data_IF_613259575051
#
_entry.id   IF_613259575051
#
_cell.length_a   1.000
_cell.length_b   1.000
_cell.length_c   1.000
_cell.angle_alpha   90.00
_cell.angle_beta   90.00
_cell.angle_gamma   90.00
#
_symmetry.space_group_name_H-M   'P 1'
#
loop_
_entity.id
_entity.type
_entity.pdbx_description
1 polymer ?
#
# COMPACT_ATOMS: atom_id res chain seq x y z
N UNK A 1 17.06 24.02 8.75
CA UNK A 1 16.78 24.23 7.23
C UNK A 1 17.04 22.57 6.95
N UNK A 2 17.73 21.73 7.28
CA UNK A 2 18.25 20.96 6.61
C UNK A 2 16.61 19.80 6.08
N UNK A 3 15.58 20.17 6.95
CA UNK A 3 14.30 19.20 6.83
C UNK A 3 13.71 19.31 5.32
N UNK A 4 13.52 20.75 4.75
CA UNK A 4 13.10 20.92 3.47
C UNK A 4 13.84 20.72 2.42
N UNK A 5 14.89 20.24 2.41
CA UNK A 5 15.57 19.61 0.70
C UNK A 5 15.08 18.22 0.91
N UNK A 6 14.49 17.49 1.66
CA UNK A 6 14.03 15.69 1.37
C UNK A 6 13.27 15.74 0.20
N UNK A 7 11.85 16.76 0.68
CA UNK A 7 10.82 16.35 -0.43
C UNK A 7 11.04 17.26 -1.61
N UNK A 8 11.69 16.90 -2.90
CA UNK A 8 11.21 17.62 -4.37
C UNK A 8 10.67 16.73 -5.00
N UNK A 9 9.68 17.74 -5.61
CA UNK A 9 8.59 17.96 -6.44
C UNK A 9 9.42 17.08 -7.50
N UNK A 10 9.03 16.07 -8.44
CA UNK A 10 9.43 14.95 -9.70
C UNK A 10 8.45 15.54 -10.70
N UNK A 11 8.82 15.51 -11.33
CA UNK A 11 7.82 15.58 -13.07
C UNK A 11 7.41 13.99 -13.05
N UNK A 12 6.22 14.27 -13.36
CA UNK A 12 5.89 12.60 -13.59
C UNK A 12 6.05 12.22 -14.80
N UNK A 13 6.53 11.03 -14.93
CA UNK A 13 6.96 10.67 -16.40
C UNK A 13 6.21 9.49 -16.81
N UNK A 14 5.09 8.60 -16.18
CA UNK A 14 4.24 7.63 -16.61
C UNK A 14 2.75 8.33 -16.92
N UNK A 15 2.35 7.69 -17.87
CA UNK A 15 0.64 8.22 -17.77
C UNK A 15 -0.55 7.11 -18.15
N UNK A 16 -1.41 7.41 -17.85
CA UNK A 16 -2.62 6.52 -17.58
C UNK A 16 -2.91 5.31 -18.59
N UNK A 17 -2.54 5.93 -20.03
CA UNK A 17 -2.49 5.18 -21.02
C UNK A 17 -1.38 3.81 -21.21
N UNK A 18 -0.56 3.91 -20.04
CA UNK A 18 0.69 2.84 -20.08
C UNK A 18 -0.22 1.91 -18.81
N UNK A 19 -1.21 2.45 -18.14
CA UNK A 19 -1.33 1.57 -16.68
C UNK A 19 -2.12 0.66 -17.73
N UNK A 20 -1.86 -0.44 -16.79
CA UNK A 20 -2.29 -2.24 -17.31
C UNK A 20 -2.69 -2.75 -16.34
N UNK A 21 -4.10 -2.31 -15.92
CA UNK A 21 -4.72 -3.07 -14.92
C UNK A 21 -6.31 -3.82 -15.34
N UNK A 22 -6.86 -4.19 -14.62
CA UNK A 22 -8.54 -4.25 -14.91
C UNK A 22 -9.56 -3.11 -14.95
N UNK A 23 -10.56 -3.47 -16.22
CA UNK A 23 -11.59 -2.18 -16.16
C UNK A 23 -11.75 -1.69 -15.36
N UNK A 24 -12.26 -2.54 -14.25
CA UNK A 24 -12.87 -2.16 -12.79
C UNK A 24 -11.96 -1.17 -12.13
N UNK A 25 -10.56 -1.36 -11.85
CA UNK A 25 -9.67 -0.30 -11.16
C UNK A 25 -9.64 1.36 -12.41
N UNK A 26 -9.54 0.78 -13.43
CA UNK A 26 -9.54 2.01 -14.33
C UNK A 26 -10.43 3.02 -14.19
N UNK A 27 -11.93 2.34 -13.83
CA UNK A 27 -13.46 2.89 -14.11
C UNK A 27 -13.32 3.69 -12.03
N UNK A 28 -12.82 2.81 -11.59
CA UNK A 28 -12.90 3.60 -10.37
C UNK A 28 -11.96 5.02 -10.48
N UNK A 29 -10.57 4.66 -10.58
CA UNK A 29 -9.29 5.93 -11.41
C UNK A 29 -10.27 6.79 -11.78
N UNK A 30 -10.79 6.30 -12.92
CA UNK A 30 -11.79 7.79 -13.59
C UNK A 30 -12.80 8.58 -13.19
N UNK A 31 -13.43 7.64 -12.20
CA UNK A 31 -14.59 8.43 -11.16
C UNK A 31 -13.98 9.11 -10.34
N UNK A 32 -12.98 8.68 -9.98
CA UNK A 32 -12.52 9.56 -8.73
C UNK A 32 -11.19 11.08 -9.57
N UNK A 33 -11.32 10.46 -10.44
CA UNK A 33 -10.58 11.89 -11.48
C UNK A 33 -11.40 12.69 -11.69
N UNK A 34 -12.48 11.81 -11.97
CA UNK A 34 -13.73 13.02 -12.61
C UNK A 34 -14.30 13.91 -11.55
N UNK A 35 -14.39 13.47 -10.38
CA UNK A 35 -14.43 14.54 -8.77
C UNK A 35 -13.13 15.52 -8.73
N UNK A 36 -11.90 15.53 -8.81
CA UNK A 36 -11.12 16.37 -8.67
C UNK A 36 -11.33 17.70 -10.19
N UNK A 37 -10.99 16.69 -11.40
CA UNK A 37 -11.19 17.54 -12.79
C UNK A 37 -12.10 18.50 -12.25
N UNK A 38 -13.73 18.17 -11.87
CA UNK A 38 -15.15 18.80 -11.93
C UNK A 38 -15.35 19.40 -10.44
N UNK A 39 -14.93 19.94 -10.32
CA UNK A 39 -14.52 20.12 -8.53
C UNK A 39 -15.26 21.21 -8.61
N UNK A 40 -15.34 22.47 -9.37
CA UNK A 40 -16.32 23.35 -9.21
C UNK A 40 -17.76 23.08 -9.85
N UNK A 41 -17.77 22.27 -11.19
CA UNK A 41 -19.00 21.72 -11.27
C UNK A 41 -19.97 20.76 -10.19
N UNK A 42 -19.23 20.39 -9.48
CA UNK A 42 -20.12 19.37 -8.20
C UNK A 42 -20.30 19.96 -7.02
N UNK A 43 -19.43 21.17 -6.52
CA UNK A 43 -19.18 21.62 -5.24
C UNK A 43 -20.08 23.04 -5.54
N UNK A 44 -19.71 24.13 -6.55
CA UNK A 44 -20.55 25.38 -6.77
C UNK A 44 -21.69 24.84 -7.62
N UNK A 45 -21.83 24.42 -8.97
CA UNK A 45 -23.20 24.33 -9.44
C UNK A 45 -24.02 23.28 -8.98
N UNK A 46 -23.56 22.29 -8.65
CA UNK A 46 -24.67 21.36 -8.04
C UNK A 46 -24.76 21.05 -6.74
N UNK A 47 -23.71 22.36 -5.93
CA UNK A 47 -24.18 22.88 -4.43
C UNK A 47 -23.94 21.59 -3.14
N UNK A 48 -22.95 20.37 -3.81
CA UNK A 48 -22.14 19.54 -3.18
C UNK A 48 -21.53 19.98 -1.60
N UNK A 49 -21.20 21.25 -1.81
CA UNK A 49 -21.03 21.80 -0.64
C UNK A 49 -22.16 22.09 0.59
N UNK A 50 -23.11 21.59 0.24
CA UNK A 50 -24.42 21.71 1.12
C UNK A 50 -23.82 21.17 2.18
N UNK A 51 -23.51 19.73 1.54
CA UNK A 51 -23.01 18.40 2.41
C UNK A 51 -22.23 18.25 2.85
N UNK A 52 -21.13 18.78 2.15
CA UNK A 52 -19.41 18.69 2.20
C UNK A 52 -18.46 19.82 1.99
N UNK A 53 -18.64 20.87 3.25
CA UNK A 53 -18.50 21.85 3.13
C UNK A 53 -16.97 22.52 2.75
N UNK A 54 -16.32 21.34 2.98
CA UNK A 54 -14.58 20.88 3.17
C UNK A 54 -13.99 19.99 2.06
N UNK A 55 -15.22 20.17 0.88
CA UNK A 55 -14.90 19.06 -0.64
C UNK A 55 -13.58 19.04 -1.22
N UNK A 56 -13.08 19.77 -1.12
CA UNK A 56 -11.45 19.81 -1.48
C UNK A 56 -10.35 19.21 -1.47
N UNK A 57 -10.77 18.03 -0.50
CA UNK A 57 -9.82 17.18 0.02
C UNK A 57 -9.56 16.18 -0.47
N UNK A 58 -9.03 15.50 -1.10
CA UNK A 58 -8.75 13.89 -2.22
C UNK A 58 -8.04 13.63 -1.62
N UNK A 59 -8.27 12.40 -0.55
CA UNK A 59 -7.50 11.09 -0.22
C UNK A 59 -8.02 10.07 -1.20
N UNK A 60 -6.14 9.26 -1.56
CA UNK A 60 -7.11 7.92 -2.25
C UNK A 60 -5.78 7.08 -1.45
N UNK A 61 -6.50 5.73 -1.91
CA UNK A 61 -5.56 4.28 -0.76
C UNK A 61 -6.02 3.83 -2.17
N UNK A 62 -4.51 3.91 -2.69
CA UNK A 62 -4.45 2.06 -3.12
C UNK A 62 -3.63 0.97 -2.48
N UNK A 63 -4.48 -0.31 -2.51
CA UNK A 63 -4.48 -1.46 -1.32
C UNK A 63 -4.17 -2.60 -2.70
N UNK A 64 -3.07 -3.39 -1.46
CA UNK A 64 -3.07 -5.33 -2.83
C UNK A 64 -1.54 -5.46 -3.09
N UNK A 65 -1.56 -6.63 -3.34
CA UNK A 65 -0.12 -7.20 -3.80
C UNK A 65 1.07 -6.64 -4.36
N UNK A 66 2.44 -6.66 -3.96
CA UNK A 66 3.38 -5.70 -4.56
C UNK A 66 3.31 -5.80 -5.69
N UNK A 67 3.91 -5.21 -6.67
CA UNK A 67 4.06 -5.35 -8.24
C UNK A 67 3.10 -5.38 -9.16
N UNK A 68 1.77 -4.83 -8.66
CA UNK A 68 0.89 -4.37 -9.57
C UNK A 68 0.35 -3.34 -9.78
N UNK A 69 1.27 -2.38 -9.78
CA UNK A 69 1.52 -0.98 -10.72
C UNK A 69 0.62 0.25 -9.26
N UNK A 70 0.35 0.22 -8.12
CA UNK A 70 -0.03 1.01 -7.18
C UNK A 70 0.70 2.23 -7.60
N UNK A 71 2.22 2.26 -7.42
CA UNK A 71 3.48 3.47 -7.58
C UNK A 71 3.09 3.76 -9.14
N UNK A 72 3.39 3.20 -9.70
CA UNK A 72 2.61 3.79 -11.37
C UNK A 72 1.49 4.28 -11.28
N UNK A 73 0.40 3.99 -10.72
CA UNK A 73 -0.41 4.43 -10.85
C UNK A 73 -0.64 6.24 -10.29
N UNK A 74 0.17 5.90 -8.88
CA UNK A 74 0.01 7.28 -8.49
C UNK A 74 0.68 8.11 -9.44
N UNK A 75 2.01 7.80 -10.28
CA UNK A 75 2.83 8.57 -10.86
C UNK A 75 1.61 9.17 -12.06
N UNK A 76 0.82 8.24 -12.51
CA UNK A 76 -0.04 8.53 -14.28
C UNK A 76 -0.97 9.34 -13.27
N UNK A 77 -1.30 9.71 -12.29
CA UNK A 77 -2.58 10.38 -11.83
C UNK A 77 -1.90 11.74 -11.93
N UNK A 78 -0.72 11.72 -11.31
CA UNK A 78 0.07 12.85 -11.35
C UNK A 78 -0.14 13.72 -12.69
N UNK A 79 0.32 12.75 -13.56
CA UNK A 79 0.82 13.59 -15.15
C UNK A 79 -0.83 13.76 -15.14
N UNK A 80 -1.81 13.05 -15.48
CA UNK A 80 -3.15 13.38 -16.13
C UNK A 80 -3.79 14.35 -15.39
N UNK A 81 -3.20 15.12 -13.89
CA UNK A 81 -3.98 16.16 -13.16
C UNK A 81 -2.71 17.59 -13.61
N UNK A 82 -1.83 17.15 -14.52
CA UNK A 82 -0.63 18.00 -14.76
C UNK A 82 0.26 18.58 -13.97
N UNK A 83 0.61 17.70 -12.48
CA UNK A 83 1.22 18.05 -11.59
C UNK A 83 2.00 17.30 -11.22
N UNK A 84 3.38 17.95 -10.45
CA UNK A 84 4.31 17.31 -9.79
C UNK A 84 4.11 16.13 -8.86
N UNK A 85 4.91 15.46 -8.78
CA UNK A 85 4.37 14.21 -7.53
C UNK A 85 5.78 14.54 -6.29
N UNK A 86 5.12 14.65 -5.26
CA UNK A 86 6.70 14.13 -4.13
C UNK A 86 5.79 13.25 -3.47
N UNK A 87 6.88 12.05 -3.69
CA UNK A 87 6.91 10.58 -3.29
C UNK A 87 7.94 10.82 -2.00
N UNK A 88 6.72 9.82 -0.77
CA UNK A 88 7.44 9.72 0.11
C UNK A 88 7.04 8.53 0.59
N UNK A 89 8.28 7.56 0.73
CA UNK A 89 8.29 6.41 1.68
C UNK A 89 8.29 6.62 3.18
N UNK A 90 7.18 6.01 3.56
CA UNK A 90 6.96 6.50 5.02
C UNK A 90 8.15 5.18 6.08
N UNK A 91 8.40 4.34 5.70
CA UNK A 91 9.78 4.26 6.20
C UNK A 91 11.01 4.97 6.10
N UNK A 92 11.03 5.75 5.27
CA UNK A 92 12.10 6.42 5.49
C UNK A 92 12.44 7.97 6.52
N UNK A 93 10.82 8.40 6.46
CA UNK A 93 10.75 9.41 7.24
C UNK A 93 10.03 8.53 8.62
N UNK A 94 9.93 7.77 9.16
CA UNK A 94 9.64 7.31 10.46
C UNK A 94 11.27 7.41 11.62
N UNK A 95 11.10 8.09 12.45
CA UNK A 95 12.67 8.46 13.10
C UNK A 95 12.61 7.33 14.71
N UNK A 96 13.53 7.20 14.79
CA UNK A 96 13.68 6.99 16.52
C UNK A 96 13.60 7.98 17.34
N UNK A 97 13.74 9.10 17.07
CA UNK A 97 13.61 10.46 17.61
C UNK A 97 11.85 10.59 17.68
N UNK A 98 11.31 10.69 19.04
CA UNK A 98 9.90 11.06 18.95
C UNK A 98 10.01 12.87 18.98
N UNK A 99 8.50 12.45 18.39
CA UNK A 99 8.22 14.10 17.41
C UNK A 99 8.96 14.44 16.08
N UNK A 100 9.71 13.85 15.41
CA UNK A 100 10.73 13.98 14.38
C UNK A 100 9.94 13.51 13.10
N UNK A 101 9.03 12.33 13.31
CA UNK A 101 7.88 11.94 12.48
C UNK A 101 7.04 12.29 11.81
N UNK A 102 6.36 13.39 13.29
CA UNK A 102 4.88 14.62 12.80
C UNK A 102 5.25 15.68 11.92
N UNK A 103 6.81 15.80 12.22
CA UNK A 103 7.84 17.55 11.60
C UNK A 103 7.97 16.70 10.03
N UNK A 104 8.09 15.82 9.79
CA UNK A 104 8.08 15.44 8.51
C UNK A 104 7.31 15.13 7.72
N UNK A 105 6.00 14.71 8.19
CA UNK A 105 4.86 14.50 7.75
C UNK A 105 4.22 15.80 7.19
N UNK A 106 4.36 17.35 8.19
CA UNK A 106 3.82 18.32 8.26
C UNK A 106 4.44 18.80 7.43
N UNK A 107 5.83 18.91 7.41
CA UNK A 107 6.95 19.71 6.01
C UNK A 107 6.70 19.00 4.44
N UNK A 108 6.15 17.59 5.14
CA UNK A 108 5.69 17.06 3.04
C UNK A 108 4.62 17.63 2.81
N UNK A 109 3.31 17.98 3.34
CA UNK A 109 1.68 18.52 3.29
C UNK A 109 2.62 19.80 3.15
N UNK A 110 3.30 20.48 3.22
CA UNK A 110 3.56 22.09 3.43
C UNK A 110 4.34 22.26 1.79
N UNK A 111 5.31 21.46 1.95
CA UNK A 111 5.95 21.15 0.20
C UNK A 111 5.04 21.14 -0.84
N UNK A 112 4.09 19.71 -0.95
CA UNK A 112 3.56 19.51 -1.62
C UNK A 112 2.46 20.71 -1.79
N UNK A 113 1.55 21.53 -1.03
CA UNK A 113 0.72 22.49 -0.90
C UNK A 113 1.46 23.88 -1.87
N UNK A 114 2.95 24.03 -1.29
CA UNK A 114 3.53 24.81 -2.18
C UNK A 114 4.13 24.98 -3.27
N UNK A 115 4.50 23.61 -3.75
CA UNK A 115 4.73 22.89 -5.04
C UNK A 115 3.15 22.39 -6.21
N UNK A 116 1.98 23.12 -5.77
CA UNK A 116 0.84 22.41 -6.18
C UNK A 116 1.18 20.81 -6.65
N UNK A 117 1.68 19.96 -5.83
CA UNK A 117 1.90 18.67 -5.95
C UNK A 117 0.90 17.71 -5.87
N UNK A 118 0.85 16.55 -6.06
CA UNK A 118 0.41 15.45 -5.82
C UNK A 118 1.53 14.72 -4.72
N UNK A 119 0.81 14.65 -3.60
CA UNK A 119 1.36 13.66 -2.14
C UNK A 119 1.71 12.50 -2.31
N UNK A 120 2.23 11.54 -2.73
CA UNK A 120 2.45 9.80 -2.28
C UNK A 120 2.89 9.66 -1.50
N UNK A 121 2.32 8.62 -0.59
CA UNK A 121 2.99 8.10 0.43
C UNK A 121 3.10 6.83 0.14
N UNK A 122 4.00 6.27 -0.13
CA UNK A 122 4.40 4.80 -0.63
C UNK A 122 4.64 3.53 0.91
N UNK A 123 4.40 2.73 1.30
CA UNK A 123 4.56 1.70 1.90
C UNK A 123 3.48 2.67 3.39
N UNK A 124 2.51 3.10 2.94
CA UNK A 124 2.03 3.78 4.08
C UNK A 124 1.21 2.54 5.63
N UNK A 125 1.55 0.95 5.44
CA UNK A 125 1.25 0.21 6.30
C UNK A 125 0.57 0.73 7.89
N UNK A 126 2.50 1.13 8.27
CA UNK A 126 2.61 1.61 9.69
C UNK A 126 1.50 2.65 10.36
N UNK A 127 1.13 3.77 8.90
CA UNK A 127 0.36 5.17 9.39
C UNK A 127 -1.00 4.65 9.25
N UNK A 128 -1.83 4.09 8.43
CA UNK A 128 -3.01 3.55 8.62
C UNK A 128 -3.27 2.71 9.11
N UNK A 129 -2.40 1.73 9.74
CA UNK A 129 -3.18 0.78 10.87
C UNK A 129 -3.84 1.21 12.20
N UNK A 130 -4.47 0.70 12.76
CA UNK A 130 -5.10 0.61 13.99
C UNK A 130 -4.22 1.48 14.86
N UNK A 131 -4.51 1.84 15.99
CA UNK A 131 -3.85 2.43 17.28
C UNK A 131 -3.33 1.63 17.71
N UNK A 132 -2.15 1.76 18.49
CA UNK A 132 -1.81 0.69 19.14
C UNK A 132 -2.00 1.07 20.79
N UNK A 133 -3.22 0.24 20.98
CA UNK A 133 -3.71 -0.23 22.86
C UNK A 133 -3.10 -0.38 23.63
N UNK A 134 -2.16 -1.08 23.75
CA UNK A 134 -0.94 -2.04 24.50
C UNK A 134 -0.27 -0.68 24.15
N UNK A 135 0.48 0.50 24.72
CA UNK A 135 1.19 1.31 24.59
C UNK A 135 2.18 1.51 25.65
N UNK A 136 3.32 0.01 25.39
CA UNK A 136 4.38 -0.06 26.58
C UNK A 136 5.94 0.25 26.67
N UNK A 137 6.19 1.06 25.12
CA UNK A 137 7.23 1.78 24.93
C UNK A 137 6.98 3.52 24.54
N UNK A 138 7.92 3.90 24.87
CA UNK A 138 7.65 5.19 23.76
C UNK A 138 7.91 5.58 22.67
N UNK A 139 8.02 4.11 21.56
CA UNK A 139 7.97 4.22 20.04
C UNK A 139 6.34 4.17 19.81
N UNK A 140 5.49 3.77 20.55
CA UNK A 140 4.12 3.45 20.39
C UNK A 140 3.61 4.51 20.44
N UNK A 141 4.02 5.82 21.25
CA UNK A 141 3.39 6.70 21.69
C UNK A 141 3.52 7.67 20.42
N UNK A 142 4.66 7.80 19.84
CA UNK A 142 5.21 8.18 18.64
C UNK A 142 4.45 8.01 17.08
N UNK A 143 4.16 6.84 17.17
CA UNK A 143 3.60 6.66 16.16
C UNK A 143 1.85 6.85 16.45
N UNK A 144 1.01 6.91 17.73
CA UNK A 144 0.20 7.32 17.32
C UNK A 144 -0.22 8.84 17.49
N UNK A 145 0.85 9.84 17.89
CA UNK A 145 1.33 11.08 17.14
C UNK A 145 1.01 11.58 15.78
N UNK A 146 2.31 10.66 15.55
CA UNK A 146 2.54 10.56 13.88
C UNK A 146 0.85 10.74 13.35
N UNK A 147 0.38 9.71 13.72
CA UNK A 147 -1.47 9.26 13.16
C UNK A 147 -2.71 10.22 13.27
N UNK A 148 -2.03 10.93 14.73
CA UNK A 148 -2.98 12.44 15.15
C UNK A 148 -2.81 12.93 13.70
N UNK A 149 -1.19 13.55 13.92
CA UNK A 149 -0.79 15.32 12.89
C UNK A 149 -1.26 14.14 11.21
N UNK A 150 -0.74 13.37 10.92
CA UNK A 150 -1.44 12.56 9.31
C UNK A 150 -2.94 12.97 9.68
N UNK A 151 -3.87 12.43 9.96
CA UNK A 151 -5.37 12.73 10.44
C UNK A 151 -5.30 14.32 10.07
N UNK A 152 -5.13 15.25 10.41
CA UNK A 152 -4.82 16.42 11.06
C UNK A 152 -4.88 17.08 9.41
N UNK A 153 -3.32 17.11 8.90
CA UNK A 153 -3.10 17.74 8.01
C UNK A 153 -4.14 16.91 6.63
N UNK A 154 -4.63 15.73 6.62
CA UNK A 154 -5.57 15.23 6.05
C UNK A 154 -7.14 16.03 5.81
N UNK A 155 -7.11 16.31 7.15
CA UNK A 155 -8.15 17.61 6.95
C UNK A 155 -7.91 18.73 6.66
N UNK A 156 -6.84 19.26 6.64
CA UNK A 156 -6.29 20.66 6.05
C UNK A 156 -6.34 20.75 4.91
N UNK A 157 -5.52 19.60 4.33
CA UNK A 157 -4.55 19.48 2.88
C UNK A 157 -5.44 20.14 1.91
N UNK A 158 -5.25 21.24 1.17
CA UNK A 158 -6.79 21.42 -0.41
C UNK A 158 -5.53 20.84 -1.19
N UNK A 159 -5.22 19.59 -1.90
CA UNK A 159 -4.71 18.83 -2.70
C UNK A 159 -5.26 17.29 -3.29
N UNK A 160 -4.28 16.47 -3.68
CA UNK A 160 -4.25 15.24 -3.99
C UNK A 160 -3.44 14.47 -2.97
N UNK A 161 -3.65 13.61 -2.04
CA UNK A 161 -3.04 12.41 -1.54
C UNK A 161 -3.11 11.22 -1.80
N UNK A 162 -2.16 10.63 -2.42
CA UNK A 162 -2.32 8.97 -2.32
C UNK A 162 -1.53 8.15 -1.54
N UNK A 163 -2.47 7.40 -1.09
CA UNK A 163 -1.23 6.14 0.02
C UNK A 163 -1.47 4.99 -1.41
N UNK A 164 -0.20 4.11 -1.05
CA UNK A 164 -0.22 2.49 -1.01
C UNK A 164 0.26 1.96 -0.21
N UNK A 165 -0.40 0.93 0.04
CA UNK A 165 -0.43 -0.50 0.85
C UNK A 165 0.08 -1.37 0.51
N UNK A 166 0.40 -2.64 1.39
CA UNK A 166 0.43 -3.81 0.62
C UNK A 166 -0.42 -5.27 1.49
N UNK A 167 -0.85 -4.66 2.47
CA UNK A 167 -1.49 -4.89 3.70
C UNK A 167 -2.84 -4.26 4.43
N UNK A 168 -3.45 -4.43 3.30
CA UNK A 168 -5.24 -3.50 3.67
C UNK A 168 -6.09 -3.92 5.10
N UNK A 169 -5.44 -5.13 5.86
CA UNK A 169 -6.12 -5.34 7.09
C UNK A 169 -5.80 -4.85 8.00
N UNK A 170 -6.19 -4.08 8.67
CA UNK A 170 -6.65 -3.42 10.10
C UNK A 170 -6.36 -1.31 10.40
N UNK A 171 -6.57 -1.26 8.89
CA UNK A 171 -6.91 0.35 9.32
C UNK A 171 -7.40 0.82 10.27
N UNK A 172 -7.13 2.00 10.59
CA UNK A 172 -7.92 3.04 11.66
C UNK A 172 -8.95 3.57 10.93
N UNK A 173 -10.30 3.24 11.36
CA UNK A 173 -11.46 3.73 11.07
C UNK A 173 -11.34 5.19 10.61
N UNK A 174 -11.01 6.05 11.59
CA UNK A 174 -10.71 7.65 11.11
C UNK A 174 -10.22 7.72 9.52
N UNK A 175 -8.73 7.17 9.57
CA UNK A 175 -8.79 7.29 7.91
C UNK A 175 -9.99 6.87 7.26
N UNK A 176 -10.44 5.33 7.40
CA UNK A 176 -11.09 4.85 6.08
C UNK A 176 -12.30 6.10 6.11
N UNK A 177 -12.59 6.93 7.22
CA UNK A 177 -13.26 8.08 6.91
C UNK A 177 -13.06 9.22 5.84
N UNK A 178 -11.95 9.38 6.21
CA UNK A 178 -11.10 10.24 5.62
C UNK A 178 -10.55 10.32 3.74
N UNK A 179 -9.96 8.94 3.49
CA UNK A 179 -10.25 8.65 2.53
C UNK A 179 -11.51 8.78 1.35
N UNK A 180 -11.40 9.13 0.43
CA UNK A 180 -12.62 9.51 -0.66
C UNK A 180 -12.83 8.36 -1.56
N UNK A 181 -11.53 7.41 -1.62
CA UNK A 181 -11.61 6.02 -2.65
C UNK A 181 -10.49 5.25 -2.28
N UNK A 182 -11.00 3.96 -2.02
CA UNK A 182 -9.68 2.34 -1.93
C UNK A 182 -10.35 1.79 -2.90
N UNK A 183 -8.74 1.54 -3.59
CA UNK A 183 -9.26 1.01 -4.77
C UNK A 183 -8.02 -0.61 -4.54
N UNK A 184 -8.46 -1.27 -5.30
CA UNK A 184 -7.72 -2.85 -4.70
C UNK A 184 -7.28 -3.02 -6.06
N UNK A 185 -5.96 -2.98 -6.10
CA UNK A 185 -5.05 -3.61 -7.07
C UNK A 185 -4.80 -5.14 -6.86
N UNK A 186 -5.48 -5.78 -7.20
CA UNK A 186 -5.92 -7.32 -7.83
C UNK A 186 -4.15 -7.81 -8.40
N UNK A 187 -4.18 -8.96 -8.30
CA UNK A 187 -3.32 -9.81 -9.38
C UNK A 187 -3.89 -9.71 -11.07
N UNK A 188 -2.87 -9.34 -11.59
CA UNK A 188 -3.40 -9.46 -13.59
C UNK A 188 -4.21 -10.90 -13.94
N UNK A 189 -5.28 -10.86 -14.57
CA UNK A 189 -6.24 -11.63 -14.90
C UNK A 189 -5.43 -12.40 -16.09
N UNK A 190 -5.88 -12.68 -17.00
CA UNK A 190 -5.21 -14.01 -18.24
C UNK A 190 -5.29 -12.18 -19.49
N UNK A 191 -6.26 -11.40 -19.56
CA UNK A 191 -6.71 -10.54 -20.74
C UNK A 191 -4.86 -9.41 -20.22
N UNK A 192 -4.80 -9.20 -19.51
CA UNK A 192 -4.21 -7.96 -18.42
C UNK A 192 -2.33 -8.66 -18.73
N UNK A 193 -2.68 -9.56 -17.77
CA UNK A 193 -0.98 -10.28 -18.61
C UNK A 193 -0.58 -10.36 -19.75
N UNK A 194 -1.47 -10.70 -20.70
CA UNK A 194 -1.42 -10.29 -21.72
C UNK A 194 -0.90 -9.22 -23.17
N UNK A 195 -1.41 -8.19 -21.89
CA UNK A 195 -0.45 -6.71 -22.40
C UNK A 195 0.31 -6.32 -21.84
N UNK A 196 0.46 -6.78 -20.30
CA UNK A 196 1.89 -6.85 -19.31
C UNK A 196 3.09 -7.35 -20.09
N UNK A 197 2.99 -8.70 -20.78
CA UNK A 197 3.73 -9.11 -21.95
C UNK A 197 4.29 -8.68 -22.95
N UNK A 198 3.25 -7.96 -23.56
CA UNK A 198 3.55 -7.39 -25.11
C UNK A 198 4.04 -5.85 -24.30
N UNK A 199 3.78 -5.11 -23.41
CA UNK A 199 4.77 -4.14 -22.97
C UNK A 199 5.61 -4.07 -22.24
N UNK A 200 5.98 -5.23 -21.70
CA UNK A 200 7.10 -5.47 -21.27
C UNK A 200 8.44 -6.22 -21.59
N UNK A 201 8.02 -7.13 -22.85
CA UNK A 201 9.40 -7.71 -23.78
C UNK A 201 9.48 -6.78 -25.08
N UNK A 202 10.24 -6.08 -25.00
CA UNK A 202 10.89 -5.07 -26.19
C UNK A 202 10.63 -6.47 -27.35
N UNK A 203 10.63 -5.60 -28.68
CA UNK A 203 10.61 -6.29 -29.62
C UNK A 203 11.94 -6.66 -29.94
N UNK A 204 12.49 -5.54 -29.75
CA UNK A 204 14.46 -5.96 -29.55
C UNK A 204 14.60 -6.77 -28.97
N UNK A 205 14.25 -7.85 -28.24
CA UNK A 205 14.42 -8.91 -27.45
C UNK A 205 14.10 -10.55 -28.07
N UNK A 206 16.03 -10.68 -28.91
CA UNK A 206 15.40 -12.09 -30.01
C UNK A 206 14.69 -13.13 -29.45
N UNK A 207 13.56 -13.50 -29.95
CA UNK A 207 12.71 -14.90 -29.67
C UNK A 207 12.49 -16.01 -30.57
N UNK A 208 12.48 -16.96 -30.17
CA UNK A 208 12.36 -18.16 -31.06
C UNK A 208 10.59 -17.96 -31.35
N UNK A 209 10.29 -18.67 -32.66
CA UNK A 209 9.13 -18.80 -33.12
C UNK A 209 7.95 -19.10 -32.32
N UNK A 210 8.14 -20.08 -31.42
CA UNK A 210 7.31 -20.41 -30.22
C UNK A 210 6.53 -19.75 -29.36
N UNK A 211 7.77 -18.69 -29.22
CA UNK A 211 7.62 -17.61 -27.89
C UNK A 211 6.51 -16.88 -28.20
N UNK A 212 5.07 -16.72 -27.73
CA UNK A 212 4.09 -15.65 -27.73
C UNK A 212 3.76 -15.22 -26.37
N UNK A 213 3.40 -14.23 -26.47
CA UNK A 213 2.62 -13.15 -25.32
C UNK A 213 1.48 -13.76 -24.91
N UNK A 214 0.70 -14.66 -25.67
CA UNK A 214 -0.52 -15.63 -25.28
C UNK A 214 -0.18 -16.56 -24.32
N UNK A 215 0.92 -17.81 -24.76
CA UNK A 215 1.32 -18.75 -24.00
C UNK A 215 1.92 -18.15 -22.91
N UNK A 216 2.93 -17.11 -22.89
CA UNK A 216 3.55 -16.50 -21.26
C UNK A 216 2.31 -15.96 -20.73
N UNK A 217 1.36 -15.14 -21.36
CA UNK A 217 -0.19 -14.83 -20.21
C UNK A 217 -0.53 -15.97 -19.71
N UNK A 218 -0.59 -17.30 -20.54
CA UNK A 218 -1.10 -18.59 -19.71
C UNK A 218 -0.37 -19.37 -18.67
N UNK A 219 1.32 -19.28 -19.16
CA UNK A 219 2.05 -19.58 -18.03
C UNK A 219 2.23 -18.66 -16.76
N UNK A 220 2.07 -17.44 -16.73
CA UNK A 220 2.74 -16.41 -16.02
C UNK A 220 1.41 -16.11 -14.96
N UNK A 221 0.56 -17.14 -14.54
CA UNK A 221 -1.19 -16.86 -13.68
C UNK A 221 -0.53 -16.58 -12.72
N UNK A 222 -0.81 -15.74 -12.02
CA UNK A 222 -0.47 -15.49 -10.19
C UNK A 222 0.77 -14.35 -10.10
N UNK A 223 1.23 -14.41 -11.06
CA UNK A 223 2.65 -13.51 -11.16
C UNK A 223 1.97 -11.85 -11.39
N UNK A 224 2.39 -10.76 -10.76
CA UNK A 224 2.16 -9.28 -10.62
C UNK A 224 3.49 -9.07 -11.89
N UNK A 225 2.94 -7.75 -12.09
CA UNK A 225 3.66 -6.67 -13.69
C UNK A 225 5.04 -7.14 -13.16
N UNK A 226 5.20 -6.81 -11.97
CA UNK A 226 6.54 -6.49 -11.39
C UNK A 226 7.26 -8.09 -11.64
N UNK A 227 6.89 -9.56 -11.18
CA UNK A 227 7.25 -10.76 -11.41
C UNK A 227 7.09 -10.53 -13.13
N UNK A 228 6.64 -10.50 -13.74
CA UNK A 228 6.55 -10.37 -15.10
C UNK A 228 8.00 -9.83 -15.25
N UNK A 229 7.96 -8.60 -15.05
CA UNK A 229 9.23 -7.71 -15.30
C UNK A 229 10.83 -8.76 -15.14
N UNK A 230 10.58 -9.21 -13.92
CA UNK A 230 11.68 -10.33 -13.36
C UNK A 230 12.10 -10.98 -13.99
N UNK A 231 10.68 -12.18 -14.59
CA UNK A 231 10.65 -13.21 -15.39
C UNK A 231 11.49 -12.90 -17.32
N UNK A 232 11.27 -11.66 -17.30
CA UNK A 232 11.64 -11.08 -18.77
C UNK A 232 13.25 -10.78 -18.32
N UNK A 233 13.46 -10.14 -17.47
CA UNK A 233 15.29 -10.03 -17.52
C UNK A 233 15.87 -10.94 -16.92
N UNK A 234 15.01 -12.40 -16.26
CA UNK A 234 16.13 -13.67 -16.15
C UNK A 234 16.21 -14.16 -17.56
N UNK A 235 15.26 -14.62 -17.75
CA UNK A 235 15.50 -15.41 -19.01
C UNK A 235 16.05 -14.36 -20.54
N UNK A 236 16.15 -13.35 -20.38
CA UNK A 236 16.93 -12.40 -21.24
C UNK A 236 18.56 -12.84 -21.19
N UNK A 237 18.73 -12.81 -19.34
CA UNK A 237 20.20 -13.03 -19.34
C UNK A 237 20.54 -14.88 -19.05
N UNK A 238 20.37 -15.41 -19.05
CA UNK A 238 19.80 -16.90 -19.14
C UNK A 238 20.43 -16.76 -21.11
N UNK A 239 19.56 -16.40 -21.85
CA UNK A 239 20.06 -16.19 -23.46
C UNK A 239 20.83 -15.30 -23.79
N UNK A 240 21.34 -14.65 -23.22
CA UNK A 240 22.69 -13.53 -23.39
C UNK A 240 24.18 -14.19 -23.20
N UNK A 241 24.26 -15.35 -22.80
CA UNK A 241 25.33 -16.09 -22.72
C UNK A 241 25.89 -16.99 -23.54
N UNK A 242 24.74 -17.09 -24.21
CA UNK A 242 24.40 -18.29 -25.52
C UNK A 242 25.18 -17.96 -26.59
N UNK A 243 25.65 -18.81 -27.76
CA UNK A 243 26.05 -17.77 -28.96
C UNK A 243 26.01 -18.44 -30.27
N UNK A 244 26.05 -17.92 -31.68
CA UNK A 244 25.63 -18.21 -32.41
C UNK A 244 23.96 -18.47 -32.85
N UNK A 245 23.75 -19.47 -33.91
CA UNK A 245 22.14 -19.81 -33.59
C UNK A 245 21.19 -19.33 -32.52
N UNK A 246 21.92 -19.70 -31.24
CA UNK A 246 21.22 -20.26 -30.44
C UNK A 246 21.31 -18.77 -29.66
N UNK A 247 21.33 -17.43 -30.03
CA UNK A 247 21.33 -16.13 -29.44
C UNK A 247 19.98 -15.42 -29.18
N UNK A 248 19.12 -16.44 -29.03
CA UNK A 248 17.75 -16.05 -28.55
C UNK A 248 16.90 -16.31 -27.23
N UNK A 249 15.90 -15.64 -26.87
CA UNK A 249 15.13 -15.99 -25.56
C UNK A 249 14.37 -17.57 -26.49
N UNK A 250 14.19 -18.66 -25.58
CA UNK A 250 13.33 -20.04 -25.73
C UNK A 250 12.19 -19.88 -25.12
N UNK A 251 11.01 -20.53 -25.36
CA UNK A 251 10.20 -20.93 -24.45
C UNK A 251 10.96 -21.57 -22.93
N UNK A 252 11.79 -22.18 -22.63
CA UNK A 252 12.79 -22.94 -21.90
C UNK A 252 13.23 -22.09 -21.15
N UNK A 253 13.56 -20.79 -21.54
CA UNK A 253 14.16 -20.02 -20.41
C UNK A 253 13.02 -19.35 -19.88
N UNK A 254 11.92 -18.72 -20.85
CA UNK A 254 10.69 -18.46 -19.94
C UNK A 254 10.44 -19.11 -19.03
N UNK A 255 9.89 -20.19 -19.26
CA UNK A 255 9.70 -21.18 -17.98
C UNK A 255 10.46 -21.57 -16.83
N UNK A 256 11.96 -21.59 -17.34
CA UNK A 256 12.86 -21.72 -16.18
C UNK A 256 12.50 -20.70 -14.78
N UNK A 257 12.52 -19.39 -16.03
CA UNK A 257 12.47 -17.91 -14.95
C UNK A 257 11.02 -17.84 -14.66
N UNK A 258 10.05 -17.83 -14.72
CA UNK A 258 8.68 -18.43 -14.53
C UNK A 258 8.64 -18.92 -12.85
N UNK A 259 9.40 -20.43 -13.26
CA UNK A 259 9.32 -21.17 -12.27
C UNK A 259 10.45 -20.87 -10.91
N UNK A 260 11.43 -19.92 -11.51
CA UNK A 260 12.22 -19.50 -10.58
C UNK A 260 11.82 -18.44 -9.42
N UNK A 261 10.87 -17.37 -10.24
CA UNK A 261 10.06 -16.26 -9.53
C UNK A 261 8.85 -16.87 -8.43
N UNK A 262 8.27 -17.95 -9.17
CA UNK A 262 7.51 -18.80 -8.08
C UNK A 262 8.04 -19.18 -6.66
N UNK A 263 9.19 -19.84 -6.49
CA UNK A 263 9.90 -20.44 -6.10
C UNK A 263 10.39 -19.31 -4.79
N UNK A 264 10.77 -18.52 -5.53
CA UNK A 264 11.61 -17.04 -4.74
C UNK A 264 10.20 -16.73 -4.33
N UNK A 265 9.00 -16.54 -4.35
CA UNK A 265 7.80 -16.20 -3.61
C UNK A 265 7.20 -17.05 -2.59
N UNK A 266 7.22 -18.27 -3.22
CA UNK A 266 6.71 -19.58 -1.94
C UNK A 266 7.69 -19.48 -0.73
N UNK A 267 8.92 -19.01 -1.04
CA UNK A 267 10.23 -19.55 0.35
C UNK A 267 10.43 -17.97 0.67
N UNK A 268 10.80 -16.77 0.13
CA UNK A 268 10.96 -15.57 0.80
C UNK A 268 9.58 -14.91 1.01
N UNK A 269 9.76 -14.70 1.98
CA UNK A 269 8.09 -14.17 2.75
C UNK A 269 7.43 -15.12 3.12
N UNK A 270 7.50 -16.51 3.41
CA UNK A 270 6.66 -17.42 3.82
C UNK A 270 7.65 -17.46 5.43
N UNK A 271 7.17 -16.59 6.26
CA UNK A 271 7.24 -17.00 8.09
C UNK A 271 6.88 -18.47 7.80
N UNK A 272 7.88 -19.45 8.22
CA UNK A 272 7.78 -20.70 8.51
C UNK A 272 6.58 -20.53 9.55
N UNK A 273 5.66 -21.34 9.56
CA UNK A 273 4.32 -21.61 10.63
C UNK A 273 4.99 -21.85 12.11
N UNK A 274 6.50 -22.45 11.52
CA UNK A 274 7.22 -22.68 13.26
C UNK A 274 7.69 -21.66 13.79
N UNK A 275 7.87 -20.26 13.00
CA UNK A 275 7.99 -19.29 13.97
C UNK A 275 7.10 -18.43 13.68
N UNK A 276 5.83 -18.86 13.37
CA UNK A 276 4.89 -17.72 13.75
C UNK A 276 4.65 -17.19 14.74
N UNK A 277 4.79 -16.17 15.82
CA UNK A 277 4.80 -16.17 17.55
C UNK A 277 3.32 -17.20 17.57
N UNK A 278 3.15 -17.56 19.15
CA UNK A 278 1.85 -18.30 19.02
C UNK A 278 0.68 -17.10 19.11
N UNK A 279 -0.41 -17.91 17.90
CA UNK A 279 -1.39 -16.56 18.06
C UNK A 279 -1.82 -16.93 19.43
N UNK A 280 -1.58 -15.88 20.72
CA UNK A 280 -2.83 -15.91 22.07
C UNK A 280 -4.20 -15.71 21.26
N UNK A 281 -4.87 -16.63 21.38
CA UNK A 281 -6.42 -16.22 21.50
C UNK A 281 -6.61 -16.03 23.21
N UNK A 282 -6.73 -14.72 23.33
CA UNK A 282 -7.64 -14.61 24.24
C UNK A 282 -8.91 -15.35 24.53
N UNK A 283 -9.50 -16.47 24.90
CA UNK A 283 -10.76 -16.75 25.59
C UNK A 283 -11.01 -16.18 26.60
N UNK A 284 -11.99 -15.98 26.23
CA UNK A 284 -12.37 -15.44 27.84
C UNK A 284 -13.24 -17.03 28.37
N UNK A 285 -12.39 -17.28 29.51
CA UNK A 285 -13.57 -18.62 29.97
C UNK A 285 -14.32 -18.49 31.43
N UNK A 286 -15.38 -18.88 31.43
CA UNK A 286 -16.45 -18.53 32.77
C UNK A 286 -15.57 -19.53 33.88
N UNK A 287 -15.45 -19.02 35.37
CA UNK A 287 -14.97 -19.79 36.24
C UNK A 287 -15.46 -21.20 36.25
N UNK A 288 -16.05 -21.64 36.03
CA UNK A 288 -16.39 -23.22 35.80
C UNK A 288 -15.34 -24.20 34.87
N UNK A 289 -15.05 -23.49 33.62
CA UNK A 289 -14.49 -23.50 32.77
C UNK A 289 -12.25 -23.51 33.34
N UNK A 290 -12.48 -23.11 34.62
CA UNK A 290 -11.08 -22.95 34.53
C UNK A 290 -10.51 -24.50 35.47
N UNK A 291 -9.26 -24.43 34.69
CA UNK A 291 -8.51 -25.73 35.78
C UNK A 291 -8.49 -25.18 37.03
N UNK A 292 -8.62 -26.88 37.85
CA UNK A 292 -8.66 -26.36 39.81
C UNK A 292 -7.64 -25.72 39.99
N UNK A 293 -6.39 -25.28 39.51
CA UNK A 293 -5.41 -24.41 39.67
C UNK A 293 -5.30 -23.03 39.42
N UNK A 294 -6.12 -22.84 37.94
CA UNK A 294 -6.35 -21.57 37.91
C UNK A 294 -7.48 -20.82 38.64
N UNK A 295 -8.46 -21.98 39.33
CA UNK A 295 -10.01 -22.00 40.24
C UNK A 295 -9.26 -21.46 41.71
N UNK A 296 -8.63 -21.66 42.10
CA UNK A 296 -7.68 -20.92 43.07
C UNK A 296 -7.34 -19.97 43.21
N UNK A 297 -6.26 -19.72 42.17
CA UNK A 297 -5.92 -18.10 41.92
C UNK A 297 -7.14 -17.26 41.28
N UNK A 298 -7.80 -17.69 40.93
CA UNK A 298 -9.17 -16.83 40.75
C UNK A 298 -10.06 -16.42 41.74
N UNK A 299 -9.76 -17.00 42.96
CA UNK A 299 -10.86 -17.34 44.16
C UNK A 299 -9.90 -16.05 45.09
N UNK A 300 -8.59 -16.63 45.25
CA UNK A 300 -7.99 -15.82 45.82
C UNK A 300 -7.89 -14.21 45.90
N UNK A 301 -7.94 -14.13 43.89
CA UNK A 301 -8.14 -12.52 43.49
C UNK A 301 -9.00 -12.03 43.75
N UNK A 302 -10.54 -12.31 43.71
CA UNK A 302 -11.20 -11.94 44.25
C UNK A 302 -11.54 -11.87 44.88
N UNK A 303 -11.26 -12.81 46.25
CA UNK A 303 -11.09 -12.18 48.28
C UNK A 303 -9.98 -11.05 48.08
N UNK A 304 -9.16 -11.07 47.57
CA UNK A 304 -8.28 -9.64 47.78
C UNK A 304 -8.81 -8.58 46.95
N UNK A 305 -9.80 -8.55 46.30
CA UNK A 305 -10.25 -7.19 45.61
C UNK A 305 -11.80 -6.74 47.02
N UNK A 306 -12.23 -8.16 47.08
CA UNK A 306 -13.45 -8.00 48.19
C UNK A 306 -13.04 -7.04 49.40
N UNK A 307 -11.45 -7.61 50.12
CA UNK A 307 -10.92 -6.84 51.04
C UNK A 307 -10.62 -5.84 51.01
N UNK A 308 -10.54 -5.06 49.92
CA UNK A 308 -10.04 -3.50 49.73
C UNK A 308 -10.83 -2.53 48.86
N UNK A 309 -12.10 -3.31 49.28
CA UNK A 309 -13.08 -2.02 48.96
C UNK A 309 -13.55 -1.37 50.40
N UNK A 310 -13.21 0.11 50.40
CA UNK A 310 -13.69 0.92 51.51
C UNK A 310 -15.47 0.87 51.24
N UNK A 311 -15.91 0.55 52.48
CA UNK A 311 -17.09 0.88 52.90
C UNK A 311 -17.43 2.34 52.91
N UNK A 312 -18.10 2.70 51.62
CA UNK A 312 -19.17 4.26 51.55
C UNK A 312 -20.14 3.60 52.66
N UNK A 313 -19.77 3.91 53.93
CA UNK A 313 -20.44 4.75 54.91
C UNK A 313 -21.71 5.48 54.16
N UNK A 314 -22.87 5.34 54.58
CA UNK A 314 -24.21 6.09 53.96
C UNK A 314 -24.65 7.71 54.10
#
# INVERSE_FOLDING_TARGET
>A
MQQLETFLPKQPQRCLADLIVSESILDQIQTTLNRILHHDTLYNTWNLKKIDPQGRRTAINFFGPPGTGKTFCAEAIAHHLGKSIITVNYSEIESKYVGETPKNITAAFKKAQEADAVLFFDEADSILGKRLTNVTQSADHGVNISRSVMLLQLDDFDGVVIFASNLPENYDGAFVRRILAHIEFELPDEACRFRLWDYLLPDQVPRSQDVSAKWLATQSEGLSGGDILNVVKLAASQAVVRSGDQWQVFQSDFQAAINQVRRGKEKVGVVSAQNAPPMIRETILSPDELSPELRDRYEASVLQLSANTPELDA
#
